data_IF_961530231443
#
_entry.id   IF_961530231443
#
_cell.length_a   1.000
_cell.length_b   1.000
_cell.length_c   1.000
_cell.angle_alpha   90.00
_cell.angle_beta   90.00
_cell.angle_gamma   90.00
#
_symmetry.space_group_name_H-M   'P 1'
#
loop_
_entity.id
_entity.type
_entity.pdbx_description
1 polymer ?
#
# COMPACT_ATOMS: atom_id res chain seq x y z
N UNK A 1 -25.10 -15.60 -12.48
CA UNK A 1 -24.18 -15.59 -13.34
C UNK A 1 -22.89 -14.67 -11.96
N UNK A 2 -21.66 -15.35 -11.49
CA UNK A 2 -21.14 -14.88 -10.63
C UNK A 2 -20.04 -13.75 -11.14
N UNK A 3 -20.06 -12.79 -10.70
CA UNK A 3 -19.43 -11.67 -11.07
C UNK A 3 -17.95 -11.63 -10.18
N UNK A 4 -17.09 -12.43 -10.64
CA UNK A 4 -15.58 -13.06 -10.29
C UNK A 4 -14.99 -12.69 -11.66
N UNK A 5 -14.49 -11.34 -11.30
CA UNK A 5 -12.58 -11.22 -11.70
C UNK A 5 -12.19 -11.37 -10.93
N UNK A 6 -10.91 -11.81 -11.11
CA UNK A 6 -9.19 -12.45 -10.13
C UNK A 6 -9.34 -11.16 -9.22
N UNK A 7 -8.45 -11.59 -8.15
CA UNK A 7 -7.99 -10.65 -7.57
C UNK A 7 -8.24 -8.90 -6.93
N UNK A 8 -8.16 -8.24 -8.27
CA UNK A 8 -8.54 -7.10 -8.82
C UNK A 8 -9.82 -6.91 -9.15
N UNK A 9 -10.69 -7.87 -9.13
CA UNK A 9 -12.10 -8.29 -9.78
C UNK A 9 -12.49 -7.54 -11.00
N UNK A 10 -11.23 -6.96 -12.12
CA UNK A 10 -11.72 -6.07 -13.08
C UNK A 10 -12.10 -6.23 -14.26
N UNK A 11 -13.33 -5.72 -14.57
CA UNK A 11 -14.18 -5.85 -15.77
C UNK A 11 -13.52 -5.20 -16.56
N UNK A 12 -13.63 -4.63 -17.81
CA UNK A 12 -13.59 -3.38 -18.55
C UNK A 12 -14.78 -2.30 -17.81
N UNK A 13 -14.67 -1.06 -17.63
CA UNK A 13 -15.96 -0.03 -17.09
C UNK A 13 -16.03 -0.36 -15.60
N UNK A 14 -14.91 -0.63 -14.86
CA UNK A 14 -15.00 -0.37 -13.44
C UNK A 14 -13.73 0.32 -12.91
N UNK A 15 -14.20 0.61 -11.59
CA UNK A 15 -12.88 1.19 -10.65
C UNK A 15 -13.17 1.54 -9.42
N UNK A 16 -12.69 2.87 -8.98
CA UNK A 16 -13.45 3.16 -7.24
C UNK A 16 -14.46 4.41 -7.26
N UNK A 17 -15.36 4.41 -6.62
CA UNK A 17 -16.28 5.49 -6.52
C UNK A 17 -15.19 6.80 -5.67
N UNK A 18 -14.28 6.30 -4.54
CA UNK A 18 -13.20 6.49 -3.76
C UNK A 18 -13.36 5.96 -2.83
N UNK A 19 -11.82 6.00 -2.11
CA UNK A 19 -11.19 5.53 -1.03
C UNK A 19 -11.57 6.41 0.35
N UNK A 20 -11.87 5.59 1.13
CA UNK A 20 -11.69 6.44 2.83
C UNK A 20 -10.22 5.49 3.74
N UNK A 21 -9.29 5.54 3.81
CA UNK A 21 -7.83 5.05 4.54
C UNK A 21 -8.33 5.23 5.94
N UNK A 22 -8.32 4.14 6.98
CA UNK A 22 -8.05 3.92 8.27
C UNK A 22 -6.52 4.08 8.95
N UNK A 23 -6.39 5.09 9.80
CA UNK A 23 -5.96 5.62 10.34
C UNK A 23 -5.78 4.40 12.07
N UNK A 24 -5.08 3.45 11.35
CA UNK A 24 -4.87 2.07 12.28
C UNK A 24 -4.07 2.54 13.71
N UNK A 25 -2.58 3.20 13.56
CA UNK A 25 -1.56 3.70 14.57
C UNK A 25 -2.34 4.69 15.71
N UNK A 26 -3.50 5.60 15.03
CA UNK A 26 -4.41 6.47 15.80
C UNK A 26 -5.37 5.26 16.55
N UNK A 27 -5.63 4.57 16.01
CA UNK A 27 -6.91 3.72 16.71
C UNK A 27 -6.33 3.15 17.74
N UNK A 28 -5.23 2.44 17.54
CA UNK A 28 -4.49 1.58 18.48
C UNK A 28 -4.00 2.21 19.76
N UNK A 29 -3.28 3.67 19.56
CA UNK A 29 -3.02 4.32 20.63
C UNK A 29 -3.85 4.23 21.53
N UNK A 30 -5.68 4.62 21.26
CA UNK A 30 -6.24 5.45 21.48
C UNK A 30 -7.32 3.99 22.44
N UNK A 31 -6.75 2.47 22.33
CA UNK A 31 -6.98 1.50 22.36
C UNK A 31 -5.98 1.37 23.58
N UNK A 32 -6.99 0.42 24.97
CA UNK A 32 -6.24 -0.23 25.58
C UNK A 32 -6.13 -2.10 25.57
N UNK A 33 -6.81 -2.43 25.05
CA UNK A 33 -6.45 -3.92 24.04
C UNK A 33 -6.90 -4.12 23.02
N UNK A 34 -6.73 -5.35 22.55
CA UNK A 34 -7.58 -5.85 21.35
C UNK A 34 -8.43 -5.78 21.37
N UNK A 35 -9.72 -5.85 22.40
CA UNK A 35 -11.30 -5.76 22.30
C UNK A 35 -12.00 -4.75 21.80
N UNK A 36 -10.90 -3.57 22.58
CA UNK A 36 -11.25 -2.04 22.41
C UNK A 36 -10.86 -1.69 21.04
N UNK A 37 -9.94 -2.11 20.43
CA UNK A 37 -9.51 -1.57 18.94
C UNK A 37 -10.29 -2.37 18.11
N UNK A 38 -10.99 -3.39 18.15
CA UNK A 38 -11.83 -4.05 17.25
C UNK A 38 -13.42 -3.25 17.20
N UNK A 39 -13.53 -2.76 18.83
CA UNK A 39 -15.13 -2.04 18.94
C UNK A 39 -15.02 -0.35 18.13
N UNK A 40 -13.93 0.05 18.16
CA UNK A 40 -13.39 1.27 17.43
C UNK A 40 -13.41 1.20 16.48
N UNK A 41 -12.88 -0.10 15.87
CA UNK A 41 -12.54 -0.39 13.99
C UNK A 41 -13.75 -0.29 13.70
N UNK A 42 -15.11 -1.10 14.04
CA UNK A 42 -16.30 -1.37 13.64
C UNK A 42 -16.83 0.29 13.48
N UNK A 43 -16.70 0.68 14.79
CA UNK A 43 -17.23 2.37 14.38
C UNK A 43 -16.94 2.89 13.47
N UNK A 44 -15.30 3.13 13.26
CA UNK A 44 -14.66 3.94 12.14
C UNK A 44 -15.39 3.17 10.60
N UNK A 45 -15.46 1.96 10.73
CA UNK A 45 -15.82 1.48 9.46
C UNK A 45 -17.43 1.18 9.22
N UNK A 46 -18.27 1.78 9.72
CA UNK A 46 -19.81 2.36 9.57
C UNK A 46 -19.78 3.41 9.56
N UNK A 47 -18.96 4.43 9.71
CA UNK A 47 -18.34 5.97 9.59
C UNK A 47 -18.02 6.06 7.68
N UNK A 48 -17.18 5.00 7.86
CA UNK A 48 -16.32 5.35 6.28
C UNK A 48 -17.16 4.48 5.25
N UNK A 49 -18.19 4.19 5.51
CA UNK A 49 -19.10 2.90 5.16
C UNK A 49 -20.11 3.84 4.29
N UNK A 50 -20.88 4.59 5.67
CA UNK A 50 -21.74 5.87 5.10
C UNK A 50 -21.57 7.20 4.37
N UNK A 51 -19.69 7.28 4.74
CA UNK A 51 -19.45 8.16 3.69
C UNK A 51 -19.40 7.68 2.11
N UNK A 52 -19.03 6.69 1.97
CA UNK A 52 -18.95 6.28 0.42
C UNK A 52 -19.92 5.79 0.30
N UNK A 53 -21.57 5.16 0.72
CA UNK A 53 -23.07 5.75 -0.08
C UNK A 53 -23.08 6.82 -0.20
N UNK A 54 -23.32 7.96 0.23
CA UNK A 54 -23.34 9.13 -0.03
C UNK A 54 -22.59 9.57 -1.25
N UNK A 55 -21.07 9.07 -1.10
CA UNK A 55 -20.23 10.18 -2.15
C UNK A 55 -21.02 9.08 -3.61
N UNK A 56 -21.62 7.55 -3.26
CA UNK A 56 -21.87 6.87 -4.77
C UNK A 56 -23.04 7.82 -4.61
N UNK A 57 -24.20 7.74 -3.91
CA UNK A 57 -25.32 8.39 -4.11
C UNK A 57 -25.42 10.21 -4.97
N UNK A 58 -24.30 11.09 -4.79
CA UNK A 58 -23.78 12.31 -4.99
C UNK A 58 -23.13 11.87 -6.67
N UNK A 59 -22.36 10.93 -6.81
CA UNK A 59 -22.09 10.94 -8.12
C UNK A 59 -23.19 10.39 -9.48
N UNK A 60 -23.84 9.42 -8.68
CA UNK A 60 -25.23 9.07 -9.61
C UNK A 60 -26.12 10.77 -9.74
N UNK A 61 -26.51 11.17 -9.46
CA UNK A 61 -27.09 12.23 -9.24
C UNK A 61 -26.50 13.67 -10.07
N UNK A 62 -25.18 13.45 -9.88
CA UNK A 62 -24.28 14.54 -11.02
C UNK A 62 -24.11 14.28 -12.33
N UNK A 63 -23.75 12.61 -12.13
CA UNK A 63 -24.00 12.04 -13.82
C UNK A 63 -25.50 12.36 -14.58
N UNK A 64 -26.02 11.87 -13.69
CA UNK A 64 -27.45 12.12 -14.14
C UNK A 64 -27.66 13.54 -14.64
N UNK A 65 -27.01 14.55 -14.43
CA UNK A 65 -27.41 16.16 -14.21
C UNK A 65 -26.38 16.36 -15.52
N UNK A 66 -25.51 15.39 -15.93
CA UNK A 66 -24.80 15.74 -17.33
C UNK A 66 -23.19 16.41 -16.59
N UNK A 67 -22.53 16.62 -15.58
CA UNK A 67 -21.77 16.97 -15.05
C UNK A 67 -20.29 16.12 -15.27
N UNK A 68 -20.62 14.78 -15.66
CA UNK A 68 -19.89 13.82 -15.74
C UNK A 68 -19.77 12.68 -17.67
N UNK A 69 -20.17 13.82 -18.46
CA UNK A 69 -20.68 13.45 -19.83
C UNK A 69 -19.79 12.68 -20.33
N UNK A 70 -18.48 12.24 -20.36
CA UNK A 70 -17.87 11.12 -20.81
C UNK A 70 -17.71 9.57 -20.25
N UNK A 71 -18.51 10.47 -18.55
CA UNK A 71 -18.64 8.91 -17.75
C UNK A 71 -19.76 8.55 -18.05
N UNK A 72 -21.00 9.63 -17.90
CA UNK A 72 -22.36 9.22 -18.64
C UNK A 72 -22.62 8.18 -19.88
N UNK A 73 -21.55 8.76 -20.72
CA UNK A 73 -21.40 8.39 -22.02
C UNK A 73 -20.89 6.46 -22.18
N UNK A 74 -20.01 6.59 -21.16
CA UNK A 74 -19.14 5.31 -21.34
C UNK A 74 -20.13 4.05 -20.71
N UNK A 75 -20.27 4.77 -19.46
CA UNK A 75 -20.93 3.77 -18.77
C UNK A 75 -22.86 3.54 -18.99
N UNK A 76 -23.12 4.07 -19.87
CA UNK A 76 -24.67 4.37 -20.44
C UNK A 76 -25.03 2.67 -20.24
N UNK A 77 -24.71 1.76 -20.93
CA UNK A 77 -25.25 0.31 -20.86
C UNK A 77 -24.78 -0.32 -19.41
N UNK A 78 -24.24 0.36 -18.73
CA UNK A 78 -24.25 0.03 -17.35
C UNK A 78 -25.36 0.57 -16.63
N UNK A 79 -25.78 1.64 -17.11
CA UNK A 79 -26.82 2.14 -16.61
C UNK A 79 -28.22 1.53 -16.89
N UNK A 80 -27.73 1.43 -17.94
CA UNK A 80 -29.29 0.29 -18.42
C UNK A 80 -29.95 -0.74 -18.10
N UNK A 81 -28.76 -1.94 -17.94
CA UNK A 81 -28.65 -2.85 -17.64
C UNK A 81 -29.41 -3.01 -15.99
N UNK A 82 -28.11 -1.48 -15.19
CA UNK A 82 -28.40 -1.91 -13.47
C UNK A 82 -29.01 -1.06 -12.51
N UNK A 83 -29.82 0.59 -13.60
CA UNK A 83 -30.30 1.24 -13.27
C UNK A 83 -29.02 2.51 -12.25
N UNK A 84 -28.12 2.10 -12.68
CA UNK A 84 -26.91 3.25 -11.98
C UNK A 84 -25.99 3.02 -12.71
N UNK A 85 -24.92 4.40 -13.13
CA UNK A 85 -23.78 4.02 -13.76
C UNK A 85 -22.68 3.67 -12.68
N UNK A 86 -22.48 3.80 -11.82
CA UNK A 86 -21.75 3.28 -11.25
C UNK A 86 -21.66 2.06 -10.05
N UNK A 87 -22.50 1.55 -10.64
CA UNK A 87 -23.13 -0.49 -10.01
C UNK A 87 -21.13 -0.90 -9.99
N UNK A 88 -20.52 -1.23 -11.49
CA UNK A 88 -19.30 -1.58 -11.57
C UNK A 88 -18.00 -1.35 -10.69
N UNK A 89 -18.29 0.14 -10.07
CA UNK A 89 -17.69 0.68 -9.50
C UNK A 89 -17.55 0.49 -7.37
N UNK A 90 -15.99 0.28 -6.94
CA UNK A 90 -15.99 -0.28 -6.13
C UNK A 90 -16.12 0.74 -4.79
N UNK A 91 -16.78 0.52 -4.03
CA UNK A 91 -16.71 1.88 -2.81
C UNK A 91 -15.03 1.10 -2.03
N UNK A 92 -14.43 1.91 -1.66
CA UNK A 92 -12.98 1.43 -1.09
C UNK A 92 -12.49 1.37 -0.04
N UNK A 93 -12.25 0.77 0.63
CA UNK A 93 -11.77 0.93 2.10
C UNK A 93 -10.16 0.45 2.09
N UNK A 94 -9.60 1.59 2.90
CA UNK A 94 -8.12 1.47 2.79
C UNK A 94 -7.76 1.32 4.18
N UNK A 95 -6.29 0.94 4.63
CA UNK A 95 -5.40 1.05 5.63
C UNK A 95 -4.29 1.69 5.87
N UNK A 96 -3.76 2.08 6.44
CA UNK A 96 -2.16 2.92 6.73
C UNK A 96 -1.83 2.44 8.18
N UNK A 97 -0.53 2.13 8.28
CA UNK A 97 -0.02 1.66 9.72
C UNK A 97 -0.17 0.72 10.56
N UNK A 98 -0.44 -0.48 10.08
CA UNK A 98 -0.75 -1.49 10.55
C UNK A 98 0.35 -2.07 11.46
N UNK A 99 1.71 -1.93 10.98
CA UNK A 99 2.96 -2.01 11.56
C UNK A 99 2.91 -1.08 13.07
N UNK A 100 2.55 0.15 12.89
CA UNK A 100 2.47 1.02 14.07
C UNK A 100 1.44 1.32 14.76
N UNK A 101 0.29 0.68 14.59
CA UNK A 101 -1.22 0.21 15.24
C UNK A 101 -0.61 -1.42 16.10
N UNK A 102 0.52 -2.22 15.79
CA UNK A 102 1.12 -3.05 16.69
C UNK A 102 1.80 -2.87 17.65
N UNK A 103 2.81 -1.48 17.17
CA UNK A 103 3.62 -0.81 18.10
C UNK A 103 3.10 -0.37 19.18
N UNK A 104 2.25 0.44 19.02
CA UNK A 104 1.42 0.89 19.85
C UNK A 104 0.52 0.18 21.10
N UNK A 105 0.11 -0.58 19.96
CA UNK A 105 -1.27 -1.56 20.73
C UNK A 105 -0.42 -2.68 21.73
N UNK A 106 0.54 -3.58 21.15
CA UNK A 106 0.85 -4.73 21.46
C UNK A 106 2.21 -4.76 21.80
N UNK A 107 3.52 -3.28 21.56
CA UNK A 107 4.73 -2.97 21.94
C UNK A 107 5.42 -3.99 20.84
N UNK A 108 5.05 -4.55 20.10
CA UNK A 108 5.63 -5.60 19.18
C UNK A 108 5.83 -4.61 17.57
N UNK A 109 6.39 -5.88 16.89
CA UNK A 109 6.21 -4.69 15.12
C UNK A 109 5.38 -6.10 14.89
N UNK A 110 4.91 -5.84 13.27
CA UNK A 110 4.12 -6.69 12.74
C UNK A 110 5.24 -7.43 12.12
N UNK A 111 6.24 -7.80 12.12
CA UNK A 111 7.16 -8.88 11.74
C UNK A 111 7.09 -10.08 12.98
N UNK A 112 6.61 -9.87 14.35
CA UNK A 112 6.88 -10.78 15.42
C UNK A 112 5.53 -11.61 15.29
N UNK A 113 5.99 -12.81 15.81
CA UNK A 113 4.69 -13.95 15.56
C UNK A 113 3.77 -13.33 16.18
N UNK A 114 3.45 -12.04 17.38
CA UNK A 114 1.89 -11.65 17.80
C UNK A 114 1.50 -10.90 17.01
N UNK A 115 2.07 -10.25 16.09
CA UNK A 115 2.06 -8.54 15.32
C UNK A 115 1.64 -8.49 14.23
N UNK A 116 2.08 -10.17 13.62
CA UNK A 116 1.57 -10.91 12.55
C UNK A 116 0.49 -11.40 12.53
N UNK A 117 0.07 -11.84 13.52
CA UNK A 117 -0.84 -12.58 14.06
C UNK A 117 -2.27 -11.82 14.32
N UNK A 118 -2.27 -10.43 14.95
CA UNK A 118 -3.20 -9.59 14.96
C UNK A 118 -2.93 -8.62 14.10
N UNK A 119 -2.41 -8.66 13.25
CA UNK A 119 -2.38 -7.88 11.87
C UNK A 119 -2.96 -8.85 10.58
N UNK A 120 -2.96 -9.81 10.58
CA UNK A 120 -4.33 -10.76 10.15
C UNK A 120 -5.32 -11.02 10.18
N UNK A 121 -5.83 -11.26 11.68
CA UNK A 121 -7.11 -10.59 12.13
C UNK A 121 -7.79 -9.12 11.64
N UNK A 122 -6.95 -8.34 12.06
CA UNK A 122 -7.70 -6.67 11.94
C UNK A 122 -7.85 -6.75 10.05
N UNK A 123 -6.99 -7.76 9.25
CA UNK A 123 -7.22 -7.54 7.53
C UNK A 123 -8.42 -8.42 7.41
N UNK A 124 -8.51 -9.28 7.92
CA UNK A 124 -9.60 -10.47 8.13
C UNK A 124 -11.30 -10.10 8.35
N UNK A 125 -11.13 -9.25 9.59
CA UNK A 125 -12.57 -8.49 10.39
C UNK A 125 -12.56 -7.43 9.50
N UNK A 126 -11.81 -6.83 8.65
CA UNK A 126 -12.10 -5.60 7.52
C UNK A 126 -13.00 -6.60 6.41
N UNK A 127 -12.21 -7.46 5.63
CA UNK A 127 -12.60 -8.01 4.56
C UNK A 127 -14.49 -9.14 5.42
N UNK A 128 -14.34 -9.42 6.40
CA UNK A 128 -15.80 -9.54 6.26
C UNK A 128 -17.02 -8.58 6.61
N UNK A 129 -16.37 -7.42 7.41
CA UNK A 129 -17.13 -6.24 7.42
C UNK A 129 -17.65 -5.93 5.80
N UNK A 130 -17.14 -5.59 5.05
CA UNK A 130 -16.51 -5.36 3.66
C UNK A 130 -17.90 -6.04 3.04
N UNK A 131 -17.77 -7.45 2.98
CA UNK A 131 -18.54 -8.50 2.63
C UNK A 131 -19.73 -8.29 3.33
N UNK A 132 -20.71 -8.02 4.39
CA UNK A 132 -21.59 -7.19 5.30
C UNK A 132 -22.07 -6.22 4.27
N UNK A 133 -21.20 -5.41 4.28
CA UNK A 133 -21.52 -4.04 3.34
C UNK A 133 -21.87 -4.24 2.10
N UNK A 134 -21.64 -5.31 1.29
CA UNK A 134 -21.51 -5.78 0.04
C UNK A 134 -23.14 -6.20 -0.30
N UNK A 135 -23.55 -7.21 0.73
CA UNK A 135 -25.03 -7.70 0.82
C UNK A 135 -25.72 -7.04 1.51
N UNK A 136 -25.72 -6.06 1.98
CA UNK A 136 -26.31 -4.97 2.38
C UNK A 136 -26.82 -3.80 1.44
N UNK A 137 -25.49 -3.71 0.86
CA UNK A 137 -26.13 -2.29 0.03
C UNK A 137 -26.18 -3.14 -1.54
N UNK A 138 -26.02 -4.06 -2.01
CA UNK A 138 -25.60 -4.30 -3.27
C UNK A 138 -25.15 -3.78 -4.25
N UNK A 139 -23.82 -3.14 -3.22
CA UNK A 139 -22.76 -2.26 -4.26
C UNK A 139 -21.32 -3.50 -4.14
N UNK A 140 -20.23 -3.10 -5.13
CA UNK A 140 -18.75 -3.58 -4.41
C UNK A 140 -18.19 -3.00 -3.53
N UNK A 141 -17.60 -3.61 -2.86
CA UNK A 141 -16.75 -3.44 -1.76
C UNK A 141 -15.22 -3.90 -2.04
N UNK A 142 -14.11 -2.95 -1.68
CA UNK A 142 -12.84 -3.88 -1.69
C UNK A 142 -11.81 -3.22 -0.79
N UNK A 143 -10.89 -4.31 -0.20
CA UNK A 143 -10.20 -3.57 1.05
C UNK A 143 -8.83 -3.40 0.15
N UNK A 144 -7.89 -2.18 0.02
CA UNK A 144 -7.00 -1.38 -0.74
C UNK A 144 -5.63 -1.26 0.47
N UNK A 145 -4.45 -1.67 0.21
CA UNK A 145 -3.45 -1.35 0.73
C UNK A 145 -3.23 0.14 -0.21
N UNK A 146 -3.59 0.72 0.69
CA UNK A 146 -3.30 2.30 0.24
C UNK A 146 -2.08 2.97 0.16
N UNK A 147 -1.64 3.32 -1.07
CA UNK A 147 -0.73 3.62 -1.22
C UNK A 147 0.04 5.07 -0.41
N UNK A 148 -0.68 5.87 0.00
CA UNK A 148 -1.01 6.67 1.05
C UNK A 148 -0.10 7.89 1.42
N UNK A 149 0.65 8.29 -0.10
CA UNK A 149 1.88 8.85 -0.67
C UNK A 149 1.88 10.46 0.66
N UNK A 150 0.71 10.79 0.40
CA UNK A 150 0.51 12.15 1.35
C UNK A 150 -0.06 11.48 2.90
N UNK A 151 -1.16 10.83 2.95
CA UNK A 151 -1.43 9.79 4.16
C UNK A 151 -0.65 9.71 5.30
N UNK A 152 0.70 8.99 4.66
CA UNK A 152 1.58 8.57 6.01
C UNK A 152 1.92 9.41 6.51
N UNK A 153 2.70 10.84 5.92
CA UNK A 153 3.06 11.83 6.15
C UNK A 153 2.04 12.75 6.90
N UNK A 154 1.11 13.40 6.46
CA UNK A 154 0.34 14.10 7.26
C UNK A 154 -0.50 13.06 8.04
N UNK A 155 -1.01 12.14 8.28
CA UNK A 155 -1.57 11.39 9.68
C UNK A 155 -0.76 11.08 10.49
N UNK A 156 0.32 11.07 10.81
CA UNK A 156 1.68 10.62 11.79
C UNK A 156 2.13 12.18 12.23
N UNK A 157 2.33 13.40 11.40
CA UNK A 157 2.17 14.64 11.57
C UNK A 157 0.97 15.21 12.74
N UNK A 158 -0.07 14.75 11.90
CA UNK A 158 -1.19 15.16 12.75
C UNK A 158 -1.35 14.61 14.11
N UNK A 159 -1.09 13.22 14.38
CA UNK A 159 -0.89 12.50 14.96
C UNK A 159 -0.08 12.96 16.11
N UNK A 160 1.50 13.09 16.12
CA UNK A 160 2.49 13.53 16.92
C UNK A 160 2.24 14.75 17.41
N UNK A 161 0.67 15.66 17.06
CA UNK A 161 0.46 16.93 17.22
C UNK A 161 -0.18 16.58 18.39
N UNK A 162 -1.57 15.92 18.25
CA UNK A 162 -2.05 15.65 19.43
C UNK A 162 -1.75 14.84 20.60
N UNK A 163 -0.94 13.99 19.99
CA UNK A 163 -0.78 12.67 21.46
C UNK A 163 0.77 12.35 20.72
N UNK A 164 1.68 13.31 21.58
CA UNK A 164 3.20 13.42 21.38
C UNK A 164 4.11 11.94 21.45
N UNK A 165 3.15 11.20 22.73
CA UNK A 165 4.21 9.83 22.47
C UNK A 165 3.43 8.66 21.61
N UNK A 166 2.38 9.01 20.35
CA UNK A 166 2.01 8.01 19.90
C UNK A 166 3.37 7.57 18.87
N UNK A 167 3.56 6.28 18.79
CA UNK A 167 4.61 5.92 18.26
C UNK A 167 4.34 5.81 16.44
N UNK A 168 5.62 6.62 15.70
CA UNK A 168 5.52 6.46 14.46
C UNK A 168 6.48 5.45 13.61
N UNK A 169 6.79 5.07 12.22
CA UNK A 169 7.73 4.32 11.79
C UNK A 169 8.97 4.71 12.42
N UNK A 170 9.00 5.97 12.06
CA UNK A 170 10.91 6.71 12.21
C UNK A 170 10.77 7.28 13.23
N UNK A 171 10.29 6.43 14.96
CA UNK A 171 10.03 7.37 16.12
C UNK A 171 11.74 7.92 16.39
N UNK A 172 12.37 6.98 16.17
CA UNK A 172 14.29 7.72 16.93
C UNK A 172 14.76 8.91 16.41
N UNK A 173 14.25 8.69 14.71
CA UNK A 173 14.62 9.94 13.99
C UNK A 173 13.94 10.99 14.38
N UNK A 174 12.60 10.97 14.78
CA UNK A 174 11.59 12.12 15.29
C UNK A 174 12.27 12.73 16.79
N UNK A 175 12.47 11.89 17.57
CA UNK A 175 13.41 11.95 18.43
C UNK A 175 14.64 12.75 18.56
N UNK A 176 15.19 12.26 17.93
CA UNK A 176 16.92 12.43 17.87
C UNK A 176 16.86 13.65 16.89
N UNK A 177 16.38 13.82 15.94
CA UNK A 177 16.63 14.41 14.99
C UNK A 177 15.55 15.66 14.71
N UNK A 178 14.76 15.52 15.01
CA UNK A 178 13.08 16.39 14.93
C UNK A 178 12.69 16.12 13.36
N UNK A 179 13.10 14.51 12.69
CA UNK A 179 13.27 14.03 11.76
C UNK A 179 11.02 14.33 11.13
N UNK A 180 10.79 14.32 9.72
CA UNK A 180 9.36 14.54 9.21
C UNK A 180 8.77 12.94 9.71
N UNK A 181 8.06 12.65 10.65
CA UNK A 181 7.39 11.83 10.83
C UNK A 181 6.38 10.75 10.07
N UNK A 182 6.30 9.79 9.61
CA UNK A 182 5.55 8.89 8.67
C UNK A 182 5.23 7.24 9.44
N UNK A 183 4.12 7.18 8.46
CA UNK A 183 3.77 5.56 8.76
C UNK A 183 3.99 4.96 7.88
N UNK A 184 4.00 3.84 8.07
CA UNK A 184 4.22 2.24 7.18
C UNK A 184 3.44 2.49 6.06
N UNK A 185 3.53 2.39 5.27
CA UNK A 185 2.49 2.11 4.27
C UNK A 185 1.45 0.70 4.29
N UNK A 186 0.01 1.30 4.62
CA UNK A 186 -1.04 -0.26 4.62
C UNK A 186 -0.38 -1.29 5.79
N UNK A 187 -0.12 -2.49 5.86
CA UNK A 187 0.50 -3.22 6.14
C UNK A 187 1.68 -3.98 5.66
N UNK A 188 2.42 -2.99 4.76
CA UNK A 188 3.63 -3.35 4.72
C UNK A 188 4.58 -3.81 6.05
N UNK A 189 5.82 -4.54 5.85
CA UNK A 189 6.90 -4.14 6.67
C UNK A 189 7.53 -3.16 6.59
N UNK A 190 8.27 -2.72 8.12
CA UNK A 190 9.42 -1.76 8.03
C UNK A 190 10.22 -1.12 6.84
N UNK A 191 10.27 -0.55 6.49
CA UNK A 191 11.32 -0.12 4.66
C UNK A 191 12.71 -1.06 5.51
N UNK A 192 12.95 -0.83 7.16
CA UNK A 192 14.39 -0.80 7.34
C UNK A 192 14.69 -2.30 7.75
N UNK A 193 13.55 -2.95 8.09
CA UNK A 193 13.39 -4.71 8.65
C UNK A 193 14.38 -5.60 7.73
N UNK A 194 14.34 -5.55 7.02
CA UNK A 194 15.25 -6.98 6.47
C UNK A 194 16.34 -6.28 5.12
N UNK A 195 17.58 -6.80 5.04
CA UNK A 195 17.78 -7.30 3.25
C UNK A 195 17.33 -8.91 2.66
N UNK A 196 16.55 -9.41 3.53
CA UNK A 196 16.70 -10.73 2.92
C UNK A 196 15.10 -11.01 2.50
N UNK A 197 14.81 -10.57 0.81
CA UNK A 197 13.80 -11.14 0.27
C UNK A 197 12.40 -11.79 0.42
N UNK A 198 13.55 -13.46 0.79
CA UNK A 198 12.79 -14.12 1.06
C UNK A 198 12.17 -14.06 2.27
N UNK A 199 13.07 -13.71 3.35
CA UNK A 199 11.95 -13.53 4.34
C UNK A 199 10.79 -12.64 4.49
N UNK A 200 11.18 -11.62 3.81
CA UNK A 200 10.27 -10.32 3.69
C UNK A 200 8.90 -10.66 3.19
N UNK A 201 8.79 -11.87 1.76
CA UNK A 201 8.26 -12.06 1.02
C UNK A 201 7.18 -13.12 1.99
N UNK A 202 8.08 -14.02 2.80
CA UNK A 202 7.03 -15.10 3.88
C UNK A 202 6.19 -14.30 4.51
N UNK A 203 6.75 -13.02 5.39
CA UNK A 203 5.97 -12.38 5.93
C UNK A 203 4.96 -11.70 5.22
N UNK A 204 5.12 -10.92 4.25
CA UNK A 204 4.38 -10.15 3.76
C UNK A 204 3.25 -11.27 2.95
N UNK A 205 3.22 -12.74 2.02
CA UNK A 205 2.53 -13.03 1.35
C UNK A 205 0.55 -13.04 2.27
N UNK A 206 0.84 -13.67 3.61
CA UNK A 206 -0.12 -13.94 4.21
C UNK A 206 -0.99 -12.26 4.45
N UNK A 207 -0.40 -11.59 4.24
CA UNK A 207 -1.03 -10.16 4.59
C UNK A 207 -1.52 -9.60 3.50
N UNK A 208 -0.59 -9.80 2.11
CA UNK A 208 -1.05 -9.39 1.04
C UNK A 208 -1.81 -10.08 0.18
N UNK A 209 -2.14 -11.07 0.31
CA UNK A 209 -3.13 -12.18 0.15
C UNK A 209 -4.50 -11.49 0.33
N UNK A 210 -4.71 -11.13 1.68
CA UNK A 210 -5.92 -10.20 1.90
C UNK A 210 -6.60 -8.81 1.37
N UNK A 211 -6.20 -8.74 0.68
CA UNK A 211 -6.40 -7.31 -0.14
C UNK A 211 -7.44 -8.40 -1.11
N UNK A 212 -8.25 -7.49 -1.21
CA UNK A 212 -9.25 -7.38 -2.44
C UNK A 212 -9.52 -6.62 -3.26
N UNK A 213 -8.77 -5.65 -3.24
CA UNK A 213 -8.60 -4.23 -4.04
C UNK A 213 -6.86 -4.12 -4.48
N UNK A 214 -6.03 -2.78 -4.43
CA UNK A 214 -4.85 -3.01 -4.62
C UNK A 214 -4.39 -3.19 -4.01
N UNK A 215 -2.76 -3.53 -4.29
CA UNK A 215 -1.63 -4.08 -3.37
C UNK A 215 -0.70 -4.45 -3.84
N UNK A 216 0.62 -3.98 -3.64
CA UNK A 216 1.96 -4.23 -3.88
C UNK A 216 3.01 -4.36 -3.07
N UNK A 217 4.02 -5.44 -3.55
CA UNK A 217 4.89 -5.81 -3.03
C UNK A 217 6.09 -5.14 -3.77
N UNK A 218 7.05 -3.93 -2.76
CA UNK A 218 8.06 -3.34 -3.26
C UNK A 218 9.45 -3.95 -3.30
N UNK A 219 9.92 -4.53 -4.36
CA UNK A 219 11.65 -5.14 -3.99
C UNK A 219 12.42 -4.02 -4.18
N UNK A 220 12.57 -3.36 -3.41
CA UNK A 220 13.71 -2.12 -2.78
C UNK A 220 14.89 -2.58 -3.24
N UNK A 221 15.70 -2.61 -4.73
CA UNK A 221 16.95 -3.17 -5.70
C UNK A 221 17.91 -2.01 -5.15
N UNK A 222 17.65 -0.96 -4.55
CA UNK A 222 18.70 0.00 -4.28
C UNK A 222 19.59 0.72 -5.61
N UNK A 223 20.98 0.46 -5.75
CA UNK A 223 21.50 1.12 -6.91
C UNK A 223 22.19 -0.31 -7.86
N UNK A 224 21.10 -1.16 -7.66
CA UNK A 224 21.03 -2.61 -8.50
C UNK A 224 20.28 -2.68 -9.54
N UNK A 225 21.25 -2.53 -10.56
CA UNK A 225 20.47 -2.74 -11.80
C UNK A 225 20.70 -4.19 -12.32
N UNK A 226 19.54 -4.82 -12.11
CA UNK A 226 19.72 -6.50 -12.78
C UNK A 226 19.65 -6.24 -14.26
N UNK A 227 19.84 -7.40 -14.58
CA UNK A 227 20.53 -7.84 -15.82
C UNK A 227 18.69 -8.51 -16.29
N UNK A 228 18.27 -8.17 -17.65
CA UNK A 228 17.05 -8.83 -18.18
C UNK A 228 16.84 -9.99 -17.97
N UNK A 229 17.84 -11.00 -17.95
CA UNK A 229 17.76 -12.12 -17.29
C UNK A 229 18.05 -12.74 -15.68
N UNK A 230 18.47 -11.83 -15.11
CA UNK A 230 18.27 -11.59 -14.06
C UNK A 230 16.83 -11.20 -13.04
N UNK A 231 16.19 -10.14 -13.71
CA UNK A 231 15.09 -9.75 -13.14
C UNK A 231 13.87 -10.87 -13.63
N UNK A 232 14.14 -11.40 -15.12
CA UNK A 232 13.11 -12.56 -15.33
C UNK A 232 13.25 -13.69 -14.61
N UNK A 233 14.38 -14.12 -14.49
CA UNK A 233 14.54 -15.41 -13.31
C UNK A 233 14.23 -14.85 -12.13
N UNK A 234 14.14 -13.83 -11.30
CA UNK A 234 13.51 -13.10 -10.05
C UNK A 234 12.24 -13.27 -10.05
N UNK A 235 11.31 -12.70 -10.60
CA UNK A 235 10.07 -12.76 -11.21
C UNK A 235 9.66 -14.16 -11.25
N UNK A 236 9.95 -14.72 -11.70
CA UNK A 236 9.33 -15.84 -12.20
C UNK A 236 9.63 -17.25 -10.69
N UNK A 237 10.93 -17.14 -10.54
CA UNK A 237 11.14 -17.59 -8.90
C UNK A 237 10.03 -17.30 -7.48
N UNK A 238 9.89 -16.21 -7.69
CA UNK A 238 9.18 -15.36 -7.05
C UNK A 238 7.55 -15.86 -6.62
N UNK A 239 7.06 -15.93 -7.98
CA UNK A 239 5.35 -16.14 -8.91
C UNK A 239 5.41 -17.72 -8.47
N UNK A 240 6.31 -18.37 -8.73
CA UNK A 240 6.69 -20.20 -8.80
C UNK A 240 6.38 -20.69 -6.95
N UNK A 241 6.91 -20.01 -6.17
CA UNK A 241 6.97 -19.79 -4.93
C UNK A 241 6.21 -19.30 -3.70
N UNK A 242 5.64 -17.91 -4.10
CA UNK A 242 4.67 -17.18 -3.31
C UNK A 242 3.52 -16.70 -4.12
N UNK A 243 2.60 -16.48 -3.68
CA UNK A 243 1.13 -15.67 -4.32
C UNK A 243 0.91 -14.61 -4.03
N UNK A 244 1.49 -13.59 -3.71
CA UNK A 244 1.79 -12.16 -3.95
C UNK A 244 1.03 -11.87 -4.96
N UNK A 245 0.01 -10.76 -4.92
CA UNK A 245 -1.06 -10.26 -6.06
C UNK A 245 0.33 -9.71 -7.36
N UNK A 246 0.76 -8.82 -6.80
CA UNK A 246 1.49 -7.46 -7.61
C UNK A 246 3.12 -7.28 -6.49
N UNK A 247 3.87 -7.43 -7.73
CA UNK A 247 5.21 -6.93 -6.89
C UNK A 247 5.50 -5.77 -7.66
N UNK A 248 6.65 -5.23 -7.68
CA UNK A 248 7.85 -3.95 -8.22
C UNK A 248 9.19 -4.94 -7.93
N UNK A 249 10.07 -4.31 -8.97
CA UNK A 249 11.44 -4.16 -8.96
C UNK A 249 11.91 -2.87 -8.90
N UNK A 250 12.44 -2.18 -8.10
CA UNK A 250 12.28 -0.75 -7.76
C UNK A 250 13.95 -0.73 -7.70
N UNK A 251 14.33 -0.18 -8.61
CA UNK A 251 15.99 0.47 -8.73
C UNK A 251 15.96 2.18 -8.43
N UNK A 252 16.80 2.44 -7.89
CA UNK A 252 17.31 4.35 -7.94
C UNK A 252 18.43 4.37 -8.55
N UNK A 253 17.79 5.27 -9.29
CA UNK A 253 18.93 6.05 -10.27
C UNK A 253 18.70 7.15 -10.30
N UNK A 254 19.68 7.91 -11.09
CA UNK A 254 20.04 9.15 -11.02
C UNK A 254 19.72 9.57 -12.27
N UNK A 255 19.36 10.84 -12.73
CA UNK A 255 19.45 11.52 -14.35
C UNK A 255 19.98 12.52 -14.07
N UNK A 256 21.16 13.32 -15.27
CA UNK A 256 22.03 14.26 -15.31
C UNK A 256 21.56 14.49 -16.69
N UNK A 257 21.14 16.29 -16.95
CA UNK A 257 20.71 16.80 -17.44
C UNK A 257 21.64 16.54 -18.88
N UNK A 258 22.90 16.50 -19.01
CA UNK A 258 23.85 16.28 -20.02
C UNK A 258 23.78 15.17 -20.73
N UNK A 259 23.98 13.86 -19.43
CA UNK A 259 23.60 12.42 -19.50
C UNK A 259 23.17 11.30 -19.78
N UNK A 260 21.87 11.90 -19.17
CA UNK A 260 21.00 10.82 -19.13
C UNK A 260 21.21 9.87 -17.60
N UNK A 261 20.68 9.11 -17.82
CA UNK A 261 20.42 7.75 -16.58
C UNK A 261 21.55 7.50 -16.21
N UNK A 262 21.67 7.62 -15.02
CA UNK A 262 23.15 6.97 -14.27
C UNK A 262 22.57 6.12 -12.84
N UNK A 263 23.51 5.16 -12.37
CA UNK A 263 23.23 3.91 -11.53
C UNK A 263 23.14 4.50 -10.39
N UNK A 264 21.76 4.25 -9.46
CA UNK A 264 22.05 4.96 -8.16
C UNK A 264 21.96 5.91 -8.01
N UNK A 265 21.72 6.25 -6.39
CA UNK A 265 21.66 7.78 -5.87
C UNK A 265 22.79 8.29 -6.13
N UNK A 266 22.95 9.48 -6.80
CA UNK A 266 24.20 9.98 -7.46
C UNK A 266 23.91 11.67 -7.30
N UNK A 267 24.47 12.43 -6.21
CA UNK A 267 23.80 13.83 -6.52
C UNK A 267 24.51 14.90 -6.97
N UNK A 268 25.70 14.32 -7.49
CA UNK A 268 26.53 15.14 -8.69
C UNK A 268 26.40 13.81 -9.85
N UNK A 269 26.95 14.45 -11.07
CA UNK A 269 27.40 14.07 -12.40
C UNK A 269 28.36 13.48 -12.16
N UNK A 270 28.64 11.83 -12.22
CA UNK A 270 30.30 12.07 -12.30
C UNK A 270 31.32 11.83 -13.76
N UNK A 271 30.43 12.61 -14.60
CA UNK A 271 31.41 13.26 -15.70
C UNK A 271 30.78 14.70 -16.22
N UNK A 272 30.47 15.20 -15.11
CA UNK A 272 30.52 16.80 -15.42
C UNK A 272 30.32 17.88 -14.06
N UNK A 273 29.84 16.76 -13.24
CA UNK A 273 29.78 17.68 -11.88
C UNK A 273 28.60 18.03 -11.81
N UNK A 274 27.27 18.20 -12.40
CA UNK A 274 26.36 18.94 -12.13
C UNK A 274 25.33 18.03 -11.37
N UNK A 275 24.20 18.67 -10.95
CA UNK A 275 23.54 18.28 -9.71
C UNK A 275 22.48 17.27 -10.73
N UNK A 276 22.39 16.26 -10.18
CA UNK A 276 21.11 15.62 -11.18
C UNK A 276 20.14 15.10 -10.16
N UNK A 277 18.77 14.79 -10.99
CA UNK A 277 17.73 14.40 -10.29
C UNK A 277 17.72 12.93 -9.62
N UNK A 278 17.51 12.53 -8.98
CA UNK A 278 17.15 10.86 -8.24
C UNK A 278 16.23 10.81 -8.05
N UNK A 279 15.80 9.33 -9.19
CA UNK A 279 14.50 8.66 -9.27
C UNK A 279 14.70 7.65 -8.18
N UNK A 280 13.25 7.62 -7.84
CA UNK A 280 12.98 6.07 -7.25
C UNK A 280 11.39 5.99 -7.21
N UNK A 281 10.80 4.88 -6.81
CA UNK A 281 9.23 4.77 -6.43
C UNK A 281 8.69 5.53 -5.46
N UNK A 282 7.92 6.63 -5.51
CA UNK A 282 7.32 6.76 -3.95
C UNK A 282 6.32 5.79 -3.34
N UNK A 283 5.41 5.20 -4.08
CA UNK A 283 4.72 4.51 -4.07
C UNK A 283 3.95 3.58 -4.77
N UNK A 284 3.57 4.12 -5.67
CA UNK A 284 3.25 2.88 -7.16
C UNK A 284 3.75 3.51 -8.71
N UNK A 285 4.92 4.90 -8.85
CA UNK A 285 5.12 5.31 -9.84
C UNK A 285 6.75 6.30 -9.57
N UNK A 286 7.52 6.31 -10.44
CA UNK A 286 8.72 6.65 -10.06
C UNK A 286 8.53 8.08 -10.26
N UNK A 287 9.51 9.04 -9.46
CA UNK A 287 9.42 10.88 -9.20
C UNK A 287 10.73 10.71 -8.83
N UNK A 288 11.16 11.81 -9.12
CA UNK A 288 12.47 12.08 -8.44
C UNK A 288 12.01 12.53 -6.80
N UNK A 289 12.94 12.39 -6.03
CA UNK A 289 12.79 12.44 -4.73
C UNK A 289 12.76 13.59 -3.55
N UNK A 290 13.51 14.85 -4.38
CA UNK A 290 13.29 15.85 -3.92
C UNK A 290 11.84 16.49 -3.57
N UNK A 291 10.90 15.81 -5.07
CA UNK A 291 9.61 16.77 -5.33
C UNK A 291 8.89 15.97 -3.86
N UNK A 292 9.53 14.85 -3.68
CA UNK A 292 8.10 14.04 -2.32
C UNK A 292 8.07 14.91 -1.29
N UNK A 293 7.07 14.65 -0.17
CA UNK A 293 6.48 15.58 0.79
C UNK A 293 7.58 14.63 1.57
N UNK A 294 7.76 15.81 3.04
CA UNK A 294 8.97 15.39 4.09
C UNK A 294 8.95 14.07 4.46
N UNK A 295 8.16 13.26 4.94
CA UNK A 295 7.46 12.11 5.52
C UNK A 295 8.63 11.22 4.45
N UNK A 296 8.03 10.91 3.19
CA UNK A 296 8.47 10.15 1.96
C UNK A 296 10.05 10.21 1.53
N UNK A 297 10.83 11.42 2.19
CA UNK A 297 11.75 11.61 2.25
C UNK A 297 12.76 11.00 3.23
N UNK A 298 12.16 11.61 4.60
CA UNK A 298 12.53 10.59 5.40
C UNK A 298 12.76 8.79 5.12
N UNK A 299 11.57 8.31 5.22
CA UNK A 299 11.07 7.09 4.43
C UNK A 299 12.21 6.64 3.43
N UNK A 300 12.71 6.89 2.54
CA UNK A 300 13.46 6.94 1.73
C UNK A 300 15.04 6.29 2.33
N UNK A 301 14.90 7.62 2.84
CA UNK A 301 16.72 7.06 3.88
C UNK A 301 16.21 6.35 4.35
N UNK A 302 15.36 5.69 5.35
CA UNK A 302 15.06 4.71 5.97
C UNK A 302 14.88 3.23 5.16
N UNK A 303 15.17 3.16 3.89
CA UNK A 303 14.88 1.80 3.28
C UNK A 303 16.46 1.32 3.26
N UNK A 304 15.76 0.13 3.45
CA UNK A 304 17.22 -1.09 3.44
C UNK A 304 16.91 -2.03 1.81
N UNK A 305 17.59 -1.76 0.64
CA UNK A 305 17.40 -2.61 -0.41
C UNK A 305 17.41 -4.43 -0.18
N UNK A 306 16.40 -4.78 -0.45
CA UNK A 306 16.10 -6.12 -0.86
C UNK A 306 17.34 -6.82 -1.61
N UNK A 307 18.03 -8.11 -0.87
CA UNK A 307 18.91 -8.67 -1.35
C UNK A 307 18.19 -10.18 -2.10
N UNK A 308 18.24 -10.15 -3.20
CA UNK A 308 17.57 -11.67 -4.15
C UNK A 308 18.81 -12.62 -4.10
N UNK A 309 19.46 -13.30 -2.56
CA UNK A 309 20.05 -14.10 -2.31
C UNK A 309 19.15 -15.64 -2.55
N UNK A 310 19.56 -16.53 -3.38
CA UNK A 310 18.88 -17.07 -3.68
C UNK A 310 19.39 -18.64 -2.81
N UNK A 311 19.23 -19.17 -2.31
CA UNK A 311 19.63 -20.10 -1.60
C UNK A 311 19.80 -21.19 -2.73
N UNK A 312 21.03 -22.05 -2.78
CA UNK A 312 21.52 -23.22 -3.27
C UNK A 312 20.61 -23.98 -3.87
N UNK A 313 19.83 -24.22 -5.25
CA UNK A 313 18.83 -25.39 -5.44
C UNK A 313 19.54 -26.32 -5.07
N UNK A 314 19.04 -27.61 -4.41
CA UNK A 314 19.35 -28.46 -3.79
C UNK A 314 19.44 -29.31 -5.23
N UNK A 315 20.62 -30.07 -5.31
CA UNK A 315 20.41 -30.73 -6.93
C UNK A 315 19.92 -31.88 -6.90
N UNK A 316 18.85 -32.42 -5.97
CA UNK A 316 18.15 -33.41 -6.42
C UNK A 316 16.61 -33.07 -6.68
N UNK A 317 16.63 -31.92 -7.49
CA UNK A 317 15.21 -32.07 -8.37
C UNK A 317 15.79 -32.03 -10.04
N UNK A 318 16.86 -32.14 -10.90
CA UNK A 318 17.05 -32.41 -11.82
C UNK A 318 16.57 -34.09 -11.96
N UNK A 319 15.54 -34.72 -12.16
CA UNK A 319 15.34 -35.76 -12.38
C UNK A 319 15.58 -35.83 -14.33
N UNK A 320 15.91 -36.66 -15.08
CA UNK A 320 16.25 -36.33 -16.44
C UNK A 320 15.02 -36.25 -17.12
#
# INVERSE_FOLDING_TARGET
RYRGGGLFGSNPLTGSIGVVTLNLPRLAYLSRNEREFFERLESLLQLAGKSLIIKRKFLERLTEQGLYPYSRFYLRSIKELTGEYWANHFSTIGVIGLNEACLNLLGCTIADPEGLSFSLRVLDYLRERLMAFQEATGHLWNLEATPAEGASYRLAMLDKKRFPKIIVANERAVEDRGAAPYYTNSSQLPVNFTDDLFLALRLQEPLQTRYTGGTVFHIWLGERAPSPEAAKNLVRRIFERFRIPYLTLTPTFSVCPNHGYLTGAQELCPLCEERTEIYSRVVGYLRPVEQWNAGKQEEFRDRVPLVPRFPPVPKAALRP
#
